data_IF_527123833490
#
_entry.id   IF_527123833490
#
_cell.length_a   1.000
_cell.length_b   1.000
_cell.length_c   1.000
_cell.angle_alpha   90.00
_cell.angle_beta   90.00
_cell.angle_gamma   90.00
#
_symmetry.space_group_name_H-M   'P 1'
#
loop_
_entity.id
_entity.type
_entity.pdbx_description
1 polymer ?
#
# COMPACT_ATOMS: atom_id res chain seq x y z
N UNK A 1 -55.26 31.07 23.31
CA UNK A 1 -54.42 30.23 23.36
C UNK A 1 -53.76 30.21 22.27
N UNK A 2 -53.13 30.75 21.43
CA UNK A 2 -52.57 29.64 20.08
C UNK A 2 -51.96 28.61 20.69
N UNK A 3 -52.20 27.20 19.55
CA UNK A 3 -51.13 26.05 19.94
C UNK A 3 -50.03 26.21 19.28
N UNK A 4 -49.21 25.93 20.41
CA UNK A 4 -47.49 26.36 20.03
C UNK A 4 -47.87 25.03 18.76
N UNK A 5 -47.17 25.52 17.45
CA UNK A 5 -46.92 24.95 16.40
C UNK A 5 -44.77 24.02 17.18
N UNK A 6 -45.15 22.15 17.03
CA UNK A 6 -44.33 21.67 17.23
C UNK A 6 -42.94 22.01 16.72
N UNK A 7 -41.81 22.61 16.82
CA UNK A 7 -40.51 23.06 16.64
C UNK A 7 -40.27 21.42 15.37
N UNK A 8 -39.61 21.22 14.69
CA UNK A 8 -39.21 19.73 13.97
C UNK A 8 -38.38 19.76 14.75
N UNK A 9 -38.11 18.69 14.83
CA UNK A 9 -36.94 18.14 15.41
C UNK A 9 -35.76 17.89 14.84
N UNK A 10 -34.98 18.59 15.32
CA UNK A 10 -33.90 18.51 14.25
C UNK A 10 -33.01 17.13 14.52
N UNK A 11 -32.98 16.69 13.09
CA UNK A 11 -32.44 15.34 13.14
C UNK A 11 -31.32 15.29 13.51
N UNK A 12 -30.64 14.93 15.04
CA UNK A 12 -29.46 14.78 15.14
C UNK A 12 -28.41 14.06 13.90
N UNK A 13 -27.36 14.79 13.11
CA UNK A 13 -27.11 14.49 11.83
C UNK A 13 -25.64 13.71 12.95
N UNK A 14 -25.28 12.70 12.78
CA UNK A 14 -23.71 12.47 13.37
C UNK A 14 -22.89 13.16 12.64
N UNK A 15 -21.78 14.13 12.91
CA UNK A 15 -20.87 14.24 11.93
C UNK A 15 -19.89 13.30 11.39
N UNK A 16 -19.92 13.60 9.98
CA UNK A 16 -18.88 12.82 9.38
C UNK A 16 -18.54 13.53 8.74
N UNK A 17 -17.02 12.66 7.95
CA UNK A 17 -16.06 13.22 7.51
C UNK A 17 -16.05 12.89 6.09
N UNK A 18 -16.26 13.31 4.30
CA UNK A 18 -15.86 12.91 3.53
C UNK A 18 -14.28 12.34 3.42
N UNK A 19 -13.60 11.48 2.92
CA UNK A 19 -12.53 11.30 2.76
C UNK A 19 -12.06 11.49 1.34
N UNK A 20 -11.58 12.57 0.69
CA UNK A 20 -10.94 12.60 -0.58
C UNK A 20 -9.43 12.01 -0.54
N UNK A 21 -9.30 11.60 -1.73
CA UNK A 21 -7.76 11.31 -2.17
C UNK A 21 -7.55 12.22 -3.26
N UNK A 22 -6.07 13.41 -3.51
CA UNK A 22 -5.96 14.37 -4.95
C UNK A 22 -4.45 14.04 -4.66
N UNK A 23 -4.49 15.12 -5.93
CA UNK A 23 -3.15 15.35 -6.33
C UNK A 23 -2.62 16.39 -5.63
N UNK A 24 -1.04 16.47 -5.95
CA UNK A 24 -0.65 17.54 -5.20
C UNK A 24 -1.14 19.08 -5.87
N UNK A 25 -1.62 18.71 -7.13
CA UNK A 25 -2.20 20.15 -7.95
C UNK A 25 -3.66 20.16 -7.65
N UNK A 26 -4.34 19.50 -6.86
CA UNK A 26 -5.59 19.75 -6.54
C UNK A 26 -6.79 19.20 -8.02
N UNK A 27 -5.93 18.83 -8.79
CA UNK A 27 -6.74 18.62 -10.27
C UNK A 27 -7.49 17.25 -11.09
N UNK A 28 -7.59 16.44 -9.57
CA UNK A 28 -8.17 15.32 -9.21
C UNK A 28 -8.44 14.52 -8.06
N UNK A 29 -9.40 15.16 -7.72
CA UNK A 29 -10.12 15.08 -6.31
C UNK A 29 -11.32 13.62 -6.32
N UNK A 30 -10.60 12.34 -6.29
CA UNK A 30 -11.54 11.43 -5.95
C UNK A 30 -12.14 11.09 -4.46
N UNK A 31 -12.98 10.79 -4.32
CA UNK A 31 -14.56 10.17 -3.07
C UNK A 31 -13.68 8.67 -2.99
N UNK A 32 -13.32 8.88 -1.62
CA UNK A 32 -13.15 7.39 -1.17
C UNK A 32 -13.85 6.87 -0.47
N UNK A 33 -14.54 7.52 0.82
CA UNK A 33 -15.52 6.99 1.44
C UNK A 33 -16.28 8.05 2.77
N UNK A 34 -17.35 8.13 3.38
CA UNK A 34 -17.80 8.78 4.28
C UNK A 34 -17.22 8.10 5.99
N UNK A 35 -16.87 8.52 6.66
CA UNK A 35 -16.62 8.08 8.08
C UNK A 35 -16.89 8.88 9.39
N UNK A 36 -17.37 8.08 9.95
CA UNK A 36 -17.67 9.43 11.39
C UNK A 36 -16.20 10.03 11.38
N UNK A 37 -16.96 10.93 12.42
CA UNK A 37 -15.17 11.91 13.25
C UNK A 37 -15.08 11.47 13.91
N UNK A 38 -16.11 10.34 15.49
CA UNK A 38 -15.62 9.85 16.37
C UNK A 38 -14.71 8.99 16.07
N UNK A 39 -14.89 7.94 15.00
CA UNK A 39 -14.26 6.89 14.81
C UNK A 39 -12.72 7.69 14.23
N UNK A 40 -12.71 8.51 13.47
CA UNK A 40 -11.48 9.56 13.28
C UNK A 40 -10.48 9.58 14.85
N UNK A 41 -11.53 10.43 15.35
CA UNK A 41 -10.56 10.81 16.63
C UNK A 41 -10.17 9.59 17.30
N UNK A 42 -10.67 8.57 17.31
CA UNK A 42 -10.28 7.67 18.18
C UNK A 42 -9.18 6.99 17.62
N UNK A 43 -9.50 6.93 16.29
CA UNK A 43 -8.30 5.30 15.65
C UNK A 43 -7.22 6.35 14.93
N UNK A 44 -7.33 7.83 14.74
CA UNK A 44 -6.51 8.65 13.84
C UNK A 44 -6.53 9.83 14.00
N UNK A 45 -5.63 10.68 15.36
CA UNK A 45 -6.03 11.79 16.06
C UNK A 45 -5.55 12.90 15.47
N UNK A 46 -4.32 12.65 14.64
CA UNK A 46 -3.26 13.20 14.05
C UNK A 46 -3.98 13.74 12.96
N UNK A 47 -5.25 12.91 11.71
CA UNK A 47 -5.21 13.69 10.60
C UNK A 47 -6.75 14.94 10.89
N UNK A 48 -6.90 14.22 12.18
CA UNK A 48 -7.99 15.32 12.62
C UNK A 48 -7.86 16.64 12.40
N UNK A 49 -6.84 17.23 12.76
CA UNK A 49 -6.17 18.76 12.59
C UNK A 49 -6.31 19.00 10.90
N UNK A 50 -6.26 17.96 9.91
CA UNK A 50 -6.45 18.28 8.75
C UNK A 50 -7.92 18.18 8.08
N UNK A 51 -8.91 18.44 8.57
CA UNK A 51 -10.39 18.08 8.47
C UNK A 51 -10.56 19.79 7.79
N UNK A 52 -11.37 19.98 7.12
CA UNK A 52 -12.11 21.20 7.03
C UNK A 52 -13.48 21.53 6.79
N UNK A 53 -14.10 22.31 7.24
CA UNK A 53 -15.42 22.62 6.91
C UNK A 53 -15.75 22.37 5.86
N UNK A 54 -17.21 21.55 5.38
CA UNK A 54 -18.08 21.28 4.00
C UNK A 54 -18.78 22.82 3.84
N UNK A 55 -19.33 23.09 2.85
CA UNK A 55 -20.44 24.00 2.09
C UNK A 55 -21.34 23.04 2.88
N UNK A 56 -21.68 21.61 2.92
CA UNK A 56 -23.23 21.38 3.99
C UNK A 56 -22.82 21.38 5.18
N UNK A 57 -23.78 21.83 5.92
CA UNK A 57 -23.55 21.66 7.57
C UNK A 57 -23.85 19.98 7.80
N UNK A 58 -23.28 19.86 8.90
CA UNK A 58 -22.17 18.74 9.66
C UNK A 58 -21.78 17.64 8.68
N UNK A 59 -21.15 18.18 7.79
CA UNK A 59 -19.93 17.58 6.74
C UNK A 59 -18.66 18.09 6.93
N UNK A 60 -17.49 17.42 7.05
CA UNK A 60 -16.34 17.84 6.63
C UNK A 60 -15.76 17.23 5.93
N UNK A 61 -14.50 17.83 5.48
CA UNK A 61 -13.63 16.94 4.05
C UNK A 61 -12.04 16.43 5.08
N UNK A 62 -11.66 15.53 4.40
CA UNK A 62 -10.67 15.33 4.79
C UNK A 62 -9.80 14.85 3.28
N UNK A 63 -8.53 15.56 2.56
CA UNK A 63 -8.17 15.96 1.62
C UNK A 63 -6.52 15.31 2.08
N UNK A 64 -6.66 13.89 1.45
CA UNK A 64 -5.06 13.40 1.54
C UNK A 64 -4.47 13.21 0.43
N UNK A 65 -3.50 14.24 0.47
CA UNK A 65 -2.26 14.45 -0.80
C UNK A 65 -1.72 13.26 -1.21
N UNK A 66 -1.25 12.92 -2.72
CA UNK A 66 -0.26 11.75 -2.38
C UNK A 66 0.77 12.56 -3.69
N UNK A 67 1.64 12.02 -4.36
CA UNK A 67 2.97 12.50 -4.92
C UNK A 67 2.98 12.64 -6.39
N UNK A 68 1.90 10.81 -6.45
CA UNK A 68 2.26 9.93 -7.32
C UNK A 68 0.67 9.16 -7.76
N UNK A 69 0.40 9.42 -8.95
CA UNK A 69 -1.44 8.63 -9.25
C UNK A 69 -0.76 7.16 -9.74
N UNK A 70 0.12 6.71 -10.41
CA UNK A 70 0.27 5.21 -10.74
C UNK A 70 -0.67 3.79 -10.09
N UNK A 71 -1.32 3.48 -10.20
CA UNK A 71 -1.81 2.22 -9.36
C UNK A 71 -2.52 3.01 -8.07
N UNK A 72 -3.13 4.21 -7.97
CA UNK A 72 -3.48 4.12 -6.79
C UNK A 72 -4.69 3.76 -6.15
N UNK A 73 -5.38 3.96 -7.50
CA UNK A 73 -6.36 2.61 -7.25
C UNK A 73 -6.65 0.82 -6.90
N UNK A 74 -5.31 0.90 -7.10
CA UNK A 74 -4.98 -0.60 -6.33
C UNK A 74 -4.50 -0.69 -5.01
N UNK A 75 -3.65 0.26 -4.58
CA UNK A 75 -2.84 0.57 -3.42
C UNK A 75 -3.43 1.37 -2.43
N UNK A 76 -3.47 2.73 -2.86
CA UNK A 76 -3.81 3.38 -1.92
C UNK A 76 -5.62 3.81 -1.71
N UNK A 77 -6.30 3.99 -2.58
CA UNK A 77 -7.87 3.28 -2.76
C UNK A 77 -8.30 2.22 -1.85
N UNK A 78 -8.01 1.04 -2.28
CA UNK A 78 -8.46 0.11 -1.76
C UNK A 78 -8.34 -0.24 -0.59
N UNK A 79 -6.62 0.00 0.01
CA UNK A 79 -6.06 0.27 0.92
C UNK A 79 -6.71 1.31 2.05
N UNK A 80 -7.05 2.39 2.25
CA UNK A 80 -7.67 3.40 2.64
C UNK A 80 -9.48 3.14 2.75
N UNK A 81 -9.87 2.52 1.80
CA UNK A 81 -11.59 2.17 1.96
C UNK A 81 -11.32 0.34 3.10
N UNK A 82 -10.26 0.03 2.90
CA UNK A 82 -10.52 -1.13 3.78
C UNK A 82 -9.85 -1.02 4.98
N UNK A 83 -9.29 0.06 5.39
CA UNK A 83 -8.78 0.03 6.87
C UNK A 83 -9.82 1.08 7.41
N UNK A 84 -10.61 2.16 6.58
CA UNK A 84 -11.55 3.08 7.40
C UNK A 84 -12.96 2.21 7.55
N UNK A 85 -13.17 1.18 6.45
CA UNK A 85 -14.63 0.48 7.24
C UNK A 85 -14.09 -0.91 8.46
N UNK A 86 -12.82 -1.27 8.42
CA UNK A 86 -12.38 -1.73 9.65
C UNK A 86 -12.12 -0.83 10.84
N UNK A 87 -12.11 0.49 10.79
CA UNK A 87 -12.07 1.20 11.73
C UNK A 87 -13.80 1.17 12.19
N UNK A 88 -14.90 1.50 11.71
CA UNK A 88 -15.85 1.76 11.79
C UNK A 88 -16.66 0.66 12.29
N UNK A 89 -16.19 -0.68 11.41
CA UNK A 89 -16.70 -2.06 12.43
C UNK A 89 -16.16 -2.19 13.69
N UNK A 90 -14.63 -1.96 13.81
CA UNK A 90 -14.04 -2.25 15.20
C UNK A 90 -14.62 -0.99 16.31
N UNK A 91 -15.08 0.26 15.94
CA UNK A 91 -15.71 0.89 16.89
C UNK A 91 -17.04 0.06 17.79
N UNK A 92 -18.03 0.44 16.37
CA UNK A 92 -19.63 -0.71 16.53
C UNK A 92 -19.21 -1.67 17.18
N UNK A 93 -18.48 -2.77 16.85
CA UNK A 93 -18.59 -3.72 17.70
C UNK A 93 -17.47 -3.89 19.18
N UNK A 94 -16.81 -2.28 19.51
CA UNK A 94 -16.21 -2.08 20.69
C UNK A 94 -15.10 -2.97 20.44
N UNK A 95 -14.22 -3.22 19.88
CA UNK A 95 -13.33 -4.12 19.45
C UNK A 95 -11.88 -3.45 19.55
N UNK A 96 -11.53 -2.38 19.34
CA UNK A 96 -10.76 -1.22 19.69
C UNK A 96 -9.17 -1.65 18.53
N UNK A 97 -9.80 -2.86 17.98
CA UNK A 97 -8.68 -3.03 16.63
C UNK A 97 -8.63 -1.81 15.84
N UNK A 98 -6.89 -1.57 15.89
CA UNK A 98 -6.85 -0.68 15.40
C UNK A 98 -6.18 -1.28 13.73
N UNK A 99 -5.26 -2.57 13.51
CA UNK A 99 -4.94 -2.92 12.21
C UNK A 99 -6.15 -4.00 11.92
N UNK A 100 -6.14 -3.83 10.59
CA UNK A 100 -6.56 -5.41 10.19
C UNK A 100 -5.90 -6.07 9.75
N UNK A 101 -6.38 -7.30 10.28
CA UNK A 101 -5.58 -8.69 10.09
C UNK A 101 -5.28 -9.29 8.72
N UNK A 102 -3.81 -9.08 8.13
CA UNK A 102 -3.64 -8.79 6.93
C UNK A 102 -3.84 -10.58 6.36
N UNK A 103 -3.93 -11.18 5.53
CA UNK A 103 -4.29 -12.32 4.49
C UNK A 103 -2.45 -12.81 4.12
N UNK A 104 -2.27 -11.83 3.27
CA UNK A 104 -1.01 -11.75 2.72
C UNK A 104 0.09 -10.61 3.61
N UNK A 105 1.47 -10.80 2.31
CA UNK A 105 2.18 -9.50 2.45
C UNK A 105 1.73 -8.83 1.69
N UNK A 106 1.38 -8.91 0.27
CA UNK A 106 0.83 -7.58 0.14
C UNK A 106 -0.35 -6.73 0.78
N UNK A 107 -1.41 -7.69 1.60
CA UNK A 107 -2.46 -6.93 2.49
C UNK A 107 -1.60 -6.08 3.36
N UNK A 108 -0.72 -7.17 4.05
CA UNK A 108 0.02 -6.07 5.03
C UNK A 108 0.75 -4.68 4.50
N UNK A 109 1.55 -4.67 2.98
CA UNK A 109 1.87 -3.39 2.71
C UNK A 109 1.11 -2.39 2.41
N UNK A 110 -0.18 -3.14 1.77
CA UNK A 110 -1.86 -1.99 1.73
C UNK A 110 -2.17 -1.21 2.80
N UNK A 111 -2.47 -2.59 4.12
CA UNK A 111 -2.78 -1.95 5.49
C UNK A 111 -1.62 -0.95 5.88
N UNK A 112 0.06 -1.04 5.87
CA UNK A 112 0.84 -0.04 5.94
C UNK A 112 0.79 1.18 5.42
N UNK A 113 0.85 1.45 4.16
CA UNK A 113 0.41 1.94 3.23
C UNK A 113 -0.76 3.47 3.76
N UNK A 114 -1.71 2.52 3.85
CA UNK A 114 -3.21 3.46 4.57
C UNK A 114 -2.74 4.06 5.63
N UNK A 115 -2.42 3.29 6.86
CA UNK A 115 -1.55 4.20 7.88
C UNK A 115 -0.80 4.99 7.93
N UNK A 116 0.13 4.82 6.93
CA UNK A 116 1.06 5.81 6.78
C UNK A 116 -0.13 7.33 6.14
N UNK A 117 -0.69 6.93 5.62
CA UNK A 117 -1.95 8.48 4.62
C UNK A 117 -2.13 8.90 6.01
N UNK A 118 -2.60 7.74 6.82
CA UNK A 118 -3.83 8.34 8.16
C UNK A 118 -2.88 8.83 9.20
N UNK A 119 -1.41 9.26 9.15
CA UNK A 119 -0.42 9.18 10.02
C UNK A 119 -0.48 8.39 11.12
N UNK A 120 0.03 7.33 11.14
CA UNK A 120 -0.52 6.39 12.49
C UNK A 120 0.82 6.14 12.41
N UNK A 121 1.27 5.81 13.63
CA UNK A 121 2.70 5.54 14.34
C UNK A 121 2.78 3.89 14.26
N UNK A 122 1.80 3.40 14.11
CA UNK A 122 1.43 1.62 13.86
C UNK A 122 2.19 1.36 13.25
N UNK A 123 2.18 2.26 11.47
CA UNK A 123 2.60 1.97 10.28
C UNK A 123 3.62 1.71 10.57
N UNK A 124 5.19 2.20 11.33
CA UNK A 124 6.55 1.43 11.20
C UNK A 124 6.49 0.46 12.09
N UNK A 125 5.72 -0.17 13.09
CA UNK A 125 5.61 -1.43 13.93
C UNK A 125 5.50 -2.10 12.78
N UNK A 126 4.09 -2.16 12.06
CA UNK A 126 3.94 -3.36 10.66
C UNK A 126 4.99 -3.21 9.65
N UNK A 127 5.64 -2.38 9.09
CA UNK A 127 6.71 -2.24 8.28
C UNK A 127 7.66 -2.97 8.90
N UNK A 128 8.17 -3.49 10.20
CA UNK A 128 8.95 -4.02 10.86
C UNK A 128 8.49 -5.78 10.42
N UNK A 129 7.35 -5.75 10.79
CA UNK A 129 6.97 -7.00 10.41
C UNK A 129 6.66 -7.99 9.28
N UNK A 130 6.74 -6.81 8.01
CA UNK A 130 6.16 -6.77 6.79
C UNK A 130 7.97 -7.60 6.52
N UNK A 131 8.84 -6.46 6.59
CA UNK A 131 10.56 -6.88 6.25
C UNK A 131 10.97 -7.72 6.59
N UNK A 132 10.42 -8.27 8.38
CA UNK A 132 10.64 -10.05 8.66
C UNK A 132 10.07 -10.74 7.94
N UNK A 133 8.78 -10.74 7.35
CA UNK A 133 7.71 -11.67 6.79
C UNK A 133 8.47 -11.72 5.45
N UNK A 134 9.10 -10.76 4.53
CA UNK A 134 9.78 -10.91 3.40
C UNK A 134 11.28 -11.95 3.59
N UNK A 135 11.68 -11.66 4.61
CA UNK A 135 12.70 -12.94 4.99
C UNK A 135 12.76 -14.31 5.61
N UNK A 136 10.72 -14.74 5.66
CA UNK A 136 11.30 -16.02 6.03
C UNK A 136 10.06 -16.57 5.03
N UNK A 137 9.29 -15.98 4.52
CA UNK A 137 7.98 -16.08 3.99
C UNK A 137 8.19 -16.43 1.74
N UNK A 138 7.89 -17.10 1.88
CA UNK A 138 7.91 -16.70 -0.24
C UNK A 138 6.77 -15.93 -0.40
N UNK A 139 7.11 -14.89 -1.58
CA UNK A 139 5.91 -13.87 -1.90
C UNK A 139 5.18 -14.63 -3.43
N UNK A 140 3.85 -14.37 -3.01
CA UNK A 140 2.86 -14.99 -4.56
C UNK A 140 3.48 -13.16 -5.65
N UNK A 141 2.54 -13.75 -6.52
CA UNK A 141 2.80 -12.93 -7.85
C UNK A 141 2.26 -11.06 -6.73
N UNK A 142 0.94 -11.12 -6.68
CA UNK A 142 -0.17 -10.27 -5.96
C UNK A 142 1.23 -9.99 -4.69
N UNK A 143 1.83 -10.32 -4.31
CA UNK A 143 2.69 -9.25 -3.44
C UNK A 143 3.82 -8.68 -3.95
N UNK A 144 4.24 -9.40 -5.25
CA UNK A 144 5.65 -8.22 -6.11
C UNK A 144 5.21 -7.61 -6.31
N UNK A 145 3.51 -7.13 -6.91
CA UNK A 145 2.86 -6.24 -7.82
C UNK A 145 2.89 -4.90 -7.04
N UNK A 146 2.21 -5.45 -5.63
CA UNK A 146 1.86 -4.54 -4.81
C UNK A 146 2.92 -3.93 -3.97
N UNK A 147 4.23 -4.24 -3.97
CA UNK A 147 5.67 -4.23 -3.28
C UNK A 147 5.50 -2.87 -4.30
N UNK A 148 5.94 -3.51 -5.67
CA UNK A 148 6.57 -2.53 -6.66
C UNK A 148 5.43 -1.72 -6.88
N UNK A 149 4.50 -1.40 -7.05
CA UNK A 149 3.16 -0.30 -7.43
C UNK A 149 3.06 0.38 -6.20
N UNK A 150 3.27 -0.10 -4.70
CA UNK A 150 3.52 0.82 -3.79
C UNK A 150 4.65 1.29 -3.67
N UNK A 151 6.04 1.52 -4.11
CA UNK A 151 7.03 1.71 -3.38
C UNK A 151 8.14 2.47 -4.91
N UNK A 152 7.67 1.94 -5.73
CA UNK A 152 8.57 2.36 -7.63
C UNK A 152 8.49 4.01 -6.96
N UNK A 153 9.05 4.64 -7.36
CA UNK A 153 9.49 6.08 -7.08
C UNK A 153 9.75 6.78 -5.86
N UNK A 154 8.91 6.09 -4.79
CA UNK A 154 9.30 6.70 -3.16
C UNK A 154 10.88 6.93 -2.79
N UNK A 155 11.00 7.32 -2.06
CA UNK A 155 12.46 7.48 -1.09
C UNK A 155 12.77 6.02 -0.69
N UNK A 156 12.09 5.44 -0.21
CA UNK A 156 11.86 3.93 0.99
C UNK A 156 12.08 2.60 -0.34
N UNK A 157 12.12 2.97 -1.83
CA UNK A 157 11.96 2.15 -2.60
C UNK A 157 13.44 1.16 -2.67
N UNK A 158 14.58 2.02 -2.60
CA UNK A 158 15.49 1.12 -2.34
C UNK A 158 15.58 0.40 -1.45
N UNK A 159 15.25 0.03 0.03
CA UNK A 159 15.00 -0.91 1.23
C UNK A 159 13.81 -1.99 0.63
N UNK A 160 12.93 -1.53 -0.03
CA UNK A 160 11.98 -2.11 -0.30
C UNK A 160 11.80 -3.19 -1.48
N UNK A 161 12.72 -2.77 -2.56
CA UNK A 161 13.53 -3.59 -3.75
C UNK A 161 14.53 -4.47 -2.95
N UNK A 162 15.17 -4.43 -2.23
CA UNK A 162 16.51 -4.90 -1.70
C UNK A 162 15.70 -6.30 -0.69
N UNK A 163 14.72 -6.46 0.00
CA UNK A 163 14.02 -7.14 0.40
C UNK A 163 12.95 -8.17 -0.47
N UNK A 164 12.28 -7.43 -1.46
CA UNK A 164 11.82 -8.12 -2.49
C UNK A 164 12.86 -9.13 -3.23
N UNK A 165 14.05 -8.80 -4.02
CA UNK A 165 14.84 -9.53 -4.60
C UNK A 165 15.55 -10.18 -3.66
N UNK A 166 15.59 -10.11 -2.81
CA UNK A 166 16.26 -10.88 -1.70
C UNK A 166 15.07 -12.33 -1.45
N UNK A 167 14.41 -11.95 -1.20
CA UNK A 167 13.22 -12.95 -1.33
C UNK A 167 12.95 -13.82 -2.41
N UNK A 168 12.72 -13.18 -3.93
CA UNK A 168 12.65 -13.75 -5.18
C UNK A 168 13.68 -14.48 -4.82
N UNK A 169 15.30 -14.13 -4.69
CA UNK A 169 16.40 -14.66 -5.16
C UNK A 169 16.64 -16.46 -4.21
N UNK A 170 16.29 -16.35 -2.56
CA UNK A 170 16.11 -17.11 -1.25
C UNK A 170 15.14 -18.19 -1.45
N UNK A 171 14.03 -18.06 -2.64
CA UNK A 171 12.69 -18.67 -2.14
C UNK A 171 12.83 -19.31 -3.70
N UNK A 172 13.71 -18.78 -4.36
CA UNK A 172 13.47 -19.18 -6.27
C UNK A 172 12.48 -18.94 -6.39
N UNK A 173 11.47 -18.46 -6.03
CA UNK A 173 10.08 -17.75 -6.78
C UNK A 173 9.94 -17.39 -8.27
N UNK A 174 11.29 -17.08 -9.09
CA UNK A 174 10.97 -17.07 -10.46
C UNK A 174 11.05 -18.69 -11.39
N UNK A 175 11.69 -19.60 -10.20
CA UNK A 175 11.87 -20.98 -11.04
C UNK A 175 10.96 -21.85 -10.44
N UNK A 176 9.35 -21.54 -9.38
CA UNK A 176 8.41 -22.31 -9.22
C UNK A 176 6.96 -21.85 -10.49
N UNK A 177 6.92 -22.89 -11.02
CA UNK A 177 5.67 -23.00 -11.87
C UNK A 177 4.70 -22.82 -10.74
N UNK A 178 3.67 -22.12 -11.51
CA UNK A 178 3.25 -21.73 -12.59
C UNK A 178 3.33 -19.88 -12.32
N UNK A 179 3.40 -19.43 -11.01
CA UNK A 179 3.80 -18.01 -10.64
C UNK A 179 4.72 -17.22 -11.29
N UNK A 180 6.11 -18.31 -11.02
CA UNK A 180 7.55 -17.86 -11.73
C UNK A 180 7.20 -16.79 -12.62
N UNK A 181 6.47 -17.66 -13.96
CA UNK A 181 6.86 -16.74 -15.43
C UNK A 181 5.84 -15.69 -15.15
N UNK A 182 4.70 -15.29 -14.24
CA UNK A 182 3.90 -14.65 -14.51
C UNK A 182 4.77 -13.25 -13.79
N UNK A 183 5.69 -13.48 -12.51
CA UNK A 183 6.54 -12.27 -11.92
C UNK A 183 7.29 -11.75 -12.84
N UNK A 184 8.16 -12.59 -13.48
CA UNK A 184 9.04 -12.84 -14.38
C UNK A 184 8.77 -11.34 -15.53
N UNK A 185 7.63 -11.97 -16.05
CA UNK A 185 6.73 -10.87 -17.00
C UNK A 185 6.52 -9.65 -16.56
N UNK A 186 6.07 -9.87 -15.33
CA UNK A 186 6.02 -8.42 -14.72
C UNK A 186 7.01 -7.73 -14.69
N UNK A 187 7.78 -7.74 -13.79
CA UNK A 187 9.51 -7.17 -14.03
C UNK A 187 9.89 -6.89 -14.83
N UNK A 188 9.73 -7.59 -16.15
CA UNK A 188 10.69 -7.36 -17.13
C UNK A 188 9.63 -6.25 -17.84
N UNK A 189 7.95 -6.28 -17.54
CA UNK A 189 7.29 -5.24 -18.48
C UNK A 189 7.42 -3.58 -17.69
N UNK A 190 7.50 -3.84 -16.48
CA UNK A 190 7.72 -2.40 -15.41
C UNK A 190 8.83 -1.96 -15.74
N UNK A 191 10.30 -3.12 -15.89
CA UNK A 191 11.56 -2.37 -16.28
C UNK A 191 11.71 -2.14 -17.60
N UNK A 192 11.01 -1.76 -18.35
CA UNK A 192 10.75 -1.47 -20.06
C UNK A 192 10.46 0.26 -19.81
N UNK A 193 9.75 0.41 -18.85
CA UNK A 193 9.02 1.55 -18.66
C UNK A 193 9.46 2.64 -17.22
N UNK A 194 10.82 2.06 -17.17
CA UNK A 194 12.02 2.67 -15.81
C UNK A 194 12.97 3.43 -16.83
N UNK A 195 13.37 4.55 -15.97
CA UNK A 195 14.41 5.31 -16.61
C UNK A 195 15.79 4.34 -16.47
N UNK A 196 17.39 5.09 -16.77
CA UNK A 196 18.59 4.02 -16.60
C UNK A 196 18.95 4.37 -15.07
N UNK A 197 18.93 5.05 -14.91
CA UNK A 197 18.80 5.28 -13.16
C UNK A 197 18.12 3.78 -12.44
N UNK A 198 16.98 3.61 -12.41
CA UNK A 198 15.99 3.05 -12.25
C UNK A 198 16.03 1.55 -12.24
N UNK A 199 16.41 1.22 -13.43
CA UNK A 199 16.75 -0.07 -14.13
C UNK A 199 17.85 -0.44 -13.84
N UNK A 200 19.23 0.01 -13.81
CA UNK A 200 20.31 -0.04 -12.47
C UNK A 200 20.28 -0.07 -11.26
N UNK A 201 18.91 0.44 -10.66
CA UNK A 201 18.91 0.38 -9.54
C UNK A 201 18.68 -1.30 -8.69
N UNK A 202 17.81 -1.86 -9.67
CA UNK A 202 16.91 -2.90 -9.75
C UNK A 202 17.85 -3.97 -10.22
N UNK A 203 18.94 -3.95 -11.04
CA UNK A 203 19.68 -4.65 -11.79
C UNK A 203 20.70 -5.28 -10.44
N UNK A 204 21.17 -4.12 -9.50
CA UNK A 204 21.94 -3.79 -8.70
C UNK A 204 21.77 -4.72 -7.51
N UNK A 205 20.34 -4.58 -7.26
CA UNK A 205 19.73 -4.89 -6.53
C UNK A 205 20.25 -6.89 -6.34
N UNK A 206 19.53 -6.92 -7.95
CA UNK A 206 19.36 -8.54 -8.37
C UNK A 206 20.70 -9.23 -7.95
N UNK A 207 22.10 -8.40 -8.92
CA UNK A 207 23.01 -9.34 -8.72
C UNK A 207 23.60 -9.27 -7.13
N UNK A 208 23.84 -8.41 -6.14
CA UNK A 208 23.86 -8.90 -4.72
C UNK A 208 23.47 -9.91 -4.58
N UNK A 209 22.26 -9.87 -4.79
CA UNK A 209 21.75 -10.98 -3.86
C UNK A 209 21.81 -12.63 -4.44
N UNK A 210 22.16 -12.43 -5.79
CA UNK A 210 22.63 -13.85 -6.75
C UNK A 210 24.07 -14.65 -5.96
N UNK A 211 24.80 -13.10 -6.04
CA UNK A 211 25.98 -13.56 -5.97
C UNK A 211 26.57 -13.89 -4.39
N UNK A 212 25.78 -13.28 -3.29
CA UNK A 212 25.37 -14.31 -1.96
C UNK A 212 24.74 -15.38 -1.92
N UNK A 213 24.40 -16.07 -2.76
CA UNK A 213 23.59 -16.94 -2.46
C UNK A 213 23.96 -18.27 -3.45
N UNK A 214 25.23 -17.73 -4.09
CA UNK A 214 25.67 -18.79 -5.17
C UNK A 214 26.28 -19.86 -4.37
N UNK A 215 27.21 -20.23 -3.04
CA UNK A 215 27.36 -21.32 -2.55
C UNK A 215 26.20 -22.55 -3.04
N UNK A 216 24.90 -22.14 -2.91
CA UNK A 216 23.30 -22.90 -3.18
C UNK A 216 22.79 -23.17 -4.08
N UNK A 217 22.95 -22.53 -5.30
CA UNK A 217 22.12 -22.34 -6.64
C UNK A 217 22.80 -23.42 -7.73
N UNK A 218 23.61 -24.26 -7.40
CA UNK A 218 24.16 -25.07 -8.80
C UNK A 218 22.78 -25.06 -9.58
N UNK A 219 21.98 -26.07 -9.18
CA UNK A 219 20.62 -27.41 -9.31
C UNK A 219 19.53 -26.57 -10.27
N UNK A 220 19.00 -25.52 -9.88
CA UNK A 220 17.87 -25.15 -10.38
C UNK A 220 17.29 -23.92 -11.13
N UNK A 221 18.25 -23.01 -11.65
CA UNK A 221 17.81 -22.33 -12.22
C UNK A 221 18.22 -22.68 -13.93
N UNK A 222 17.12 -22.66 -14.50
CA UNK A 222 16.73 -22.64 -15.73
C UNK A 222 18.25 -21.77 -16.67
N UNK A 223 18.60 -22.31 -17.69
CA UNK A 223 19.66 -21.91 -18.59
C UNK A 223 19.28 -20.56 -19.41
N UNK A 224 17.56 -20.87 -19.05
CA UNK A 224 17.13 -19.65 -20.02
C UNK A 224 16.72 -18.44 -19.30
N UNK A 225 16.16 -18.38 -17.93
CA UNK A 225 16.22 -17.30 -16.88
C UNK A 225 17.55 -16.56 -16.74
N UNK A 226 18.92 -17.50 -16.78
CA UNK A 226 19.81 -17.05 -16.48
C UNK A 226 20.44 -15.77 -17.54
N UNK A 227 19.91 -16.64 -18.95
CA UNK A 227 20.23 -15.81 -20.23
C UNK A 227 19.21 -15.10 -20.49
N UNK A 228 18.41 -14.69 -19.96
CA UNK A 228 17.29 -13.82 -20.29
C UNK A 228 17.98 -12.41 -19.22
N UNK A 229 17.98 -12.62 -18.18
CA UNK A 229 18.75 -11.82 -17.05
C UNK A 229 20.24 -11.23 -17.67
N UNK A 230 21.22 -12.46 -18.57
CA UNK A 230 22.09 -11.68 -18.61
C UNK A 230 21.68 -11.18 -20.36
N UNK A 231 20.85 -11.28 -20.97
CA UNK A 231 20.71 -10.69 -22.00
C UNK A 231 20.10 -9.19 -22.05
N UNK A 232 19.11 -9.24 -20.89
CA UNK A 232 18.27 -7.97 -20.88
C UNK A 232 19.58 -7.12 -20.04
N UNK A 233 20.42 -7.97 -19.35
CA UNK A 233 22.32 -6.86 -18.70
C UNK A 233 23.50 -6.66 -19.36
N UNK A 234 23.58 -7.07 -19.99
CA UNK A 234 24.74 -7.22 -21.29
C UNK A 234 24.49 -6.73 -22.75
N UNK A 235 23.64 -5.72 -22.63
CA UNK A 235 23.26 -5.38 -23.84
C UNK A 235 23.82 -3.89 -24.01
#
# INVERSE_FOLDING_TARGET
MLPSTPRPRSSFQVPTVAVYMCDQRKHYDQFITHILLSVLQDYAPYVCDLIEPDILPNQSRLYIRLPLHAHVEYVEWAGLRRLLAHWENSAADMLGALIPRPTSIGDAVITYRSLQLMLEPEAETLRGRIMLNLRTTPITELDVQTIWWTFQGKPEWSSWLDALVYNLVRFQVLSGEPYGTAIQLFIETEMLNMDNAQYAQVLSAYELHIGATRPRLRTTLSRRVDRVLRRVFHA
#
